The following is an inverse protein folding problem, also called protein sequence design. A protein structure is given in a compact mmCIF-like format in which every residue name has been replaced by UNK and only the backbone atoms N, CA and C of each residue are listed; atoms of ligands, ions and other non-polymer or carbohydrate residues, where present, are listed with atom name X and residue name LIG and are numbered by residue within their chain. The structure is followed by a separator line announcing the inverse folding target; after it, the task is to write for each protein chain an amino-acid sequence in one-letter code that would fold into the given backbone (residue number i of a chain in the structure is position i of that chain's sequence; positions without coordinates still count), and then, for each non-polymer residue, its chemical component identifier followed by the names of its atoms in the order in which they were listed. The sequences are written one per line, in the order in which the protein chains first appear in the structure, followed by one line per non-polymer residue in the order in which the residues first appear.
data_IF_872687203766
#
_entry.id   IF_872687203766
#
_cell.length_a   1.000
_cell.length_b   1.000
_cell.length_c   1.000
_cell.angle_alpha   90.00
_cell.angle_beta   90.00
_cell.angle_gamma   90.00
#
_symmetry.space_group_name_H-M   'P 1'
#
loop_
_entity.id
_entity.type
_entity.pdbx_description
1 polymer ?
#
# COMPACT_ATOMS: atom_id res chain seq x y z
N UNK A 1 33.71 2.91 6.29
CA UNK A 1 33.15 2.20 5.09
C UNK A 1 32.00 1.44 5.18
N UNK A 2 31.39 2.75 4.80
CA UNK A 2 29.44 2.02 4.48
C UNK A 2 29.87 1.03 3.53
N UNK A 3 29.42 -0.74 3.59
CA UNK A 3 29.72 -1.60 2.68
C UNK A 3 27.99 -1.51 2.80
N UNK A 4 27.62 -1.07 1.91
CA UNK A 4 26.45 -1.38 1.34
C UNK A 4 25.89 -2.50 0.53
N UNK A 5 26.17 -3.91 1.74
CA UNK A 5 26.11 -5.16 0.97
C UNK A 5 24.40 -5.42 0.50
N UNK A 6 24.89 -5.75 -0.95
CA UNK A 6 23.96 -5.68 -2.14
C UNK A 6 22.68 -6.51 -1.46
N UNK A 7 21.55 -5.71 -1.56
CA UNK A 7 20.29 -6.08 -0.95
C UNK A 7 19.70 -6.75 -1.56
N UNK A 8 19.68 -8.44 -1.37
CA UNK A 8 19.03 -8.98 -2.31
C UNK A 8 17.65 -9.22 -1.76
N UNK A 9 16.67 -9.22 -3.03
CA UNK A 9 15.64 -9.42 -3.09
C UNK A 9 14.93 -10.40 -4.25
N UNK A 10 14.03 -11.16 -4.02
CA UNK A 10 13.31 -12.37 -4.51
C UNK A 10 12.36 -11.95 -5.21
N UNK A 11 12.18 -11.49 -6.62
CA UNK A 11 10.92 -11.77 -7.35
C UNK A 11 9.95 -12.25 -6.88
N UNK A 12 8.42 -12.20 -6.66
CA UNK A 12 7.98 -13.08 -6.40
C UNK A 12 7.03 -14.03 -8.08
N UNK A 13 6.52 -15.08 -8.07
CA UNK A 13 6.67 -16.08 -9.31
C UNK A 13 5.24 -16.19 -10.12
N UNK A 14 4.15 -15.17 -9.61
CA UNK A 14 3.10 -15.08 -9.74
C UNK A 14 2.67 -13.09 -9.54
N UNK A 15 3.16 -12.61 -9.42
CA UNK A 15 2.94 -10.95 -9.47
C UNK A 15 4.63 -10.41 -9.78
N UNK A 16 5.23 -9.98 -11.06
CA UNK A 16 6.58 -9.35 -11.28
C UNK A 16 6.45 -7.98 -10.01
N UNK A 17 5.56 -7.16 -9.51
CA UNK A 17 5.61 -5.82 -8.87
C UNK A 17 5.60 -6.53 -7.44
N UNK A 18 5.64 -7.73 -6.59
CA UNK A 18 6.03 -7.75 -5.49
C UNK A 18 7.55 -8.41 -5.13
N UNK A 19 8.19 -7.95 -4.78
CA UNK A 19 9.65 -8.05 -3.79
C UNK A 19 9.66 -8.83 -2.57
N UNK A 20 10.23 -9.84 -2.13
CA UNK A 20 10.22 -10.48 -0.50
C UNK A 20 11.88 -10.29 -0.18
N UNK A 21 11.98 -10.22 0.21
CA UNK A 21 13.20 -9.73 1.36
C UNK A 21 12.95 -10.65 2.43
N UNK A 22 14.14 -11.63 2.70
CA UNK A 22 14.55 -12.38 4.09
C UNK A 22 15.43 -12.22 4.60
N UNK A 23 15.68 -11.82 6.30
CA UNK A 23 16.91 -12.09 6.90
C UNK A 23 16.13 -13.12 8.10
N UNK A 24 16.56 -14.03 8.12
CA UNK A 24 16.10 -14.66 9.81
C UNK A 24 14.69 -14.66 9.84
N UNK A 25 14.42 -14.32 11.06
CA UNK A 25 12.77 -13.69 11.62
C UNK A 25 12.30 -12.61 10.42
N UNK A 26 13.05 -11.61 10.06
CA UNK A 26 12.81 -10.49 9.57
C UNK A 26 12.02 -10.52 8.42
N UNK A 27 11.10 -10.16 7.57
CA UNK A 27 10.63 -10.16 6.26
C UNK A 27 10.07 -8.86 5.61
N UNK A 28 10.47 -8.71 4.44
CA UNK A 28 9.79 -7.35 3.87
C UNK A 28 9.49 -7.63 2.50
N UNK A 29 8.74 -6.96 2.36
CA UNK A 29 7.85 -6.91 0.86
C UNK A 29 7.88 -5.08 0.20
N UNK A 30 7.77 -5.71 -0.68
CA UNK A 30 8.16 -4.32 -1.58
C UNK A 30 7.37 -4.49 -2.69
N UNK A 31 6.45 -3.92 -3.04
CA UNK A 31 5.17 -3.58 -3.96
C UNK A 31 5.94 -2.39 -4.95
N UNK A 32 5.90 -2.55 -6.11
CA UNK A 32 5.86 -1.46 -6.96
C UNK A 32 4.51 -1.52 -7.56
N UNK A 33 4.39 -0.34 -7.83
CA UNK A 33 3.43 0.56 -9.12
C UNK A 33 3.87 1.72 -9.31
N UNK A 34 3.80 1.79 -10.82
CA UNK A 34 4.66 2.86 -11.83
C UNK A 34 5.29 3.66 -10.86
N UNK A 35 4.71 5.01 -10.16
CA UNK A 35 6.13 5.96 -9.75
C UNK A 35 6.08 5.23 -8.25
N UNK A 36 4.89 4.96 -7.61
CA UNK A 36 4.53 4.50 -6.26
C UNK A 36 5.49 3.22 -5.65
N UNK A 37 6.37 3.26 -4.99
CA UNK A 37 6.79 1.84 -3.99
C UNK A 37 6.15 1.74 -2.50
N UNK A 38 5.31 0.52 -2.19
CA UNK A 38 4.70 0.60 -1.13
C UNK A 38 5.53 -0.86 -0.34
N UNK A 39 5.79 -0.41 0.74
CA UNK A 39 6.80 -0.99 1.05
C UNK A 39 6.07 -1.58 2.94
N UNK A 40 6.54 -3.10 3.44
CA UNK A 40 5.63 -3.81 3.92
C UNK A 40 6.15 -4.62 4.75
N UNK A 41 6.39 -4.63 6.02
CA UNK A 41 7.32 -5.74 6.93
C UNK A 41 7.54 -6.21 8.40
N UNK A 42 7.62 -6.74 9.29
CA UNK A 42 7.61 -7.03 10.35
C UNK A 42 8.78 -6.14 11.42
N UNK A 43 10.29 -5.94 10.76
CA UNK A 43 11.23 -5.14 10.86
C UNK A 43 11.38 -3.60 11.04
N UNK A 44 11.18 -3.01 11.54
CA UNK A 44 11.45 -1.58 11.45
C UNK A 44 12.20 -1.06 11.07
N UNK A 45 13.95 -1.49 11.72
CA UNK A 45 15.54 -1.51 11.20
C UNK A 45 15.13 -2.44 9.48
N UNK A 46 14.91 -2.93 9.32
CA UNK A 46 15.17 -3.36 7.36
C UNK A 46 14.36 -2.43 7.00
N UNK A 47 13.33 -2.35 7.08
CA UNK A 47 12.39 -1.38 6.43
C UNK A 47 13.32 0.22 6.27
N UNK A 48 13.85 0.76 7.06
CA UNK A 48 14.73 1.90 7.14
C UNK A 48 15.83 1.50 6.33
N UNK A 49 16.80 0.79 6.35
CA UNK A 49 17.78 0.15 5.98
C UNK A 49 17.15 0.41 4.53
N UNK A 50 16.06 -0.84 4.14
CA UNK A 50 15.51 -0.97 2.55
C UNK A 50 15.24 0.49 2.04
N UNK A 51 14.76 1.18 2.75
CA UNK A 51 13.83 3.04 2.16
C UNK A 51 15.74 3.73 2.10
N UNK A 52 16.96 3.60 3.22
CA UNK A 52 17.88 4.48 3.09
C UNK A 52 18.57 3.91 1.72
N UNK A 53 18.87 2.52 1.86
CA UNK A 53 19.17 2.31 0.39
C UNK A 53 18.45 2.56 -1.25
N UNK A 54 17.05 2.36 -1.19
CA UNK A 54 16.43 2.86 -2.39
C UNK A 54 16.74 4.38 -2.58
N UNK A 55 16.36 5.44 -1.73
CA UNK A 55 17.11 6.82 -1.41
C UNK A 55 18.55 6.54 -2.31
N UNK A 56 19.13 5.73 -2.25
CA UNK A 56 20.69 5.93 -3.00
C UNK A 56 20.26 6.11 -4.44
N UNK A 57 19.38 4.86 -4.55
CA UNK A 57 19.81 4.30 -5.85
C UNK A 57 18.10 5.15 -6.86
N UNK A 58 17.76 5.90 -6.03
CA UNK A 58 16.64 6.77 -6.83
C UNK A 58 16.04 7.85 -6.32
N UNK A 59 16.13 9.11 -7.83
CA UNK A 59 14.91 10.13 -6.72
C UNK A 59 13.82 9.82 -6.25
N UNK A 60 13.65 9.76 -4.85
CA UNK A 60 12.29 9.42 -4.60
C UNK A 60 11.88 10.49 -3.30
N UNK A 61 10.99 10.42 -2.61
CA UNK A 61 10.44 10.90 -1.42
C UNK A 61 9.92 10.04 -0.33
N UNK A 62 10.15 9.67 0.74
CA UNK A 62 9.24 9.00 2.26
C UNK A 62 8.36 9.75 2.45
N UNK A 63 7.23 9.55 2.38
CA UNK A 63 5.86 9.52 2.10
C UNK A 63 5.51 9.35 3.81
N UNK A 64 6.27 8.64 4.32
CA UNK A 64 5.99 8.27 5.94
C UNK A 64 5.40 6.54 5.89
N UNK A 65 4.32 6.92 6.92
CA UNK A 65 3.57 5.34 6.90
C UNK A 65 2.53 5.54 6.19
N UNK A 66 2.12 4.59 5.15
CA UNK A 66 1.39 4.35 4.14
C UNK A 66 -0.16 4.48 4.62
N UNK A 67 -0.54 5.86 4.06
CA UNK A 67 -1.66 6.19 4.00
C UNK A 67 -3.18 6.10 2.99
N UNK A 68 -1.92 6.14 1.49
CA UNK A 68 -2.61 6.06 0.11
C UNK A 68 -2.04 4.65 -0.42
N UNK A 69 -2.33 3.68 -1.36
CA UNK A 69 -1.76 3.20 -2.79
C UNK A 69 -2.99 2.95 -3.64
N UNK A 70 -2.54 3.36 -4.84
CA UNK A 70 -3.42 3.00 -6.19
C UNK A 70 -4.79 4.34 -5.97
N UNK A 71 -4.56 4.97 -5.01
CA UNK A 71 -6.44 6.10 -4.72
C UNK A 71 -6.69 5.39 -3.78
N UNK A 72 -6.44 3.93 -3.02
CA UNK A 72 -7.05 3.26 -1.94
C UNK A 72 -6.66 4.37 -0.48
N UNK A 73 -7.49 4.57 0.34
CA UNK A 73 -7.17 5.20 1.61
C UNK A 73 -6.60 3.99 2.76
N UNK A 74 -5.77 4.10 3.03
CA UNK A 74 -5.05 2.79 4.28
C UNK A 74 -5.77 3.44 5.64
N UNK A 75 -6.42 3.21 6.48
CA UNK A 75 -6.89 3.20 7.82
C UNK A 75 -5.78 1.98 8.34
N UNK A 76 -5.03 2.44 9.52
CA UNK A 76 -4.51 1.57 10.39
C UNK A 76 -4.79 1.88 11.99
N UNK A 77 -5.76 0.98 12.93
CA UNK A 77 -5.33 1.19 13.99
C UNK A 77 -4.50 0.20 14.44
N UNK A 78 -3.25 0.29 15.41
CA UNK A 78 -2.53 -0.54 15.54
C UNK A 78 -3.02 -1.27 17.25
N UNK A 79 -3.97 -0.28 17.67
CA UNK A 79 -4.05 -0.25 19.06
C UNK A 79 -5.37 -1.48 19.17
N UNK A 80 -5.90 -1.57 18.12
CA UNK A 80 -7.34 -1.70 17.67
C UNK A 80 -6.90 -3.14 16.94
N UNK A 81 -5.90 -3.37 16.24
CA UNK A 81 -5.47 -4.47 15.13
C UNK A 81 -6.52 -4.38 14.17
N UNK A 82 -6.40 -3.09 13.73
CA UNK A 82 -7.80 -3.01 12.62
C UNK A 82 -6.77 -2.17 11.62
N UNK A 83 -6.92 -2.85 9.94
CA UNK A 83 -6.69 -2.33 8.86
C UNK A 83 -7.50 -2.52 8.24
N UNK A 84 -7.88 -1.13 7.67
CA UNK A 84 -9.06 -0.63 6.86
C UNK A 84 -8.78 0.07 5.62
N UNK A 85 -9.60 -0.54 4.83
CA UNK A 85 -9.33 0.11 2.93
C UNK A 85 -10.50 0.29 2.32
N UNK A 86 -10.42 1.86 1.76
CA UNK A 86 -11.19 3.05 1.42
C UNK A 86 -10.65 3.62 0.20
N UNK A 87 -11.89 3.61 -0.76
CA UNK A 87 -11.97 4.46 -1.53
C UNK A 87 -13.20 5.60 -1.99
N UNK A 88 -13.81 5.70 -0.67
CA UNK A 88 -14.81 6.89 -0.45
C UNK A 88 -14.35 8.31 -1.20
N UNK A 89 -13.09 8.29 -0.97
CA UNK A 89 -12.81 9.74 -2.20
C UNK A 89 -12.84 9.65 -3.40
N UNK A 90 -12.95 8.48 -4.36
CA UNK A 90 -13.53 8.24 -5.46
C UNK A 90 -14.62 7.84 -5.44
N UNK A 91 -15.33 7.29 -5.04
CA UNK A 91 -16.76 7.40 -5.06
C UNK A 91 -17.66 8.73 -4.72
N UNK A 92 -17.03 9.45 -4.28
CA UNK A 92 -17.72 10.88 -4.02
C UNK A 92 -17.31 11.53 -4.92
N UNK A 93 -16.07 11.70 -5.82
CA UNK A 93 -16.02 12.18 -7.00
C UNK A 93 -16.89 11.68 -7.98
N UNK A 94 -16.77 10.60 -8.34
CA UNK A 94 -17.89 9.74 -8.85
C UNK A 94 -19.01 10.15 -8.95
N UNK A 95 -20.01 10.52 -8.04
CA UNK A 95 -21.28 11.14 -7.28
C UNK A 95 -21.15 12.42 -8.28
N UNK A 96 -20.22 12.87 -7.38
CA UNK A 96 -20.31 14.62 -7.96
C UNK A 96 -20.08 15.20 -9.56
N UNK A 97 -19.54 13.75 -10.59
CA UNK A 97 -19.03 13.58 -11.82
C UNK A 97 -20.26 13.64 -12.59
N UNK A 98 -21.53 12.80 -11.62
CA UNK A 98 -22.60 12.51 -12.37
C UNK A 98 -23.79 13.35 -11.80
N UNK A 99 -23.66 14.59 -10.93
CA UNK A 99 -24.54 14.90 -10.07
C UNK A 99 -25.36 14.06 -9.09
N UNK A 100 -24.92 13.29 -8.91
CA UNK A 100 -25.49 12.47 -7.76
C UNK A 100 -24.99 12.40 -6.38
N UNK A 101 -24.56 13.59 -5.90
CA UNK A 101 -24.47 13.81 -4.42
C UNK A 101 -25.50 13.70 -3.96
N UNK A 102 -26.38 14.02 -4.47
CA UNK A 102 -27.74 13.99 -3.17
C UNK A 102 -28.74 13.19 -3.56
N UNK A 103 -28.21 12.07 -4.63
CA UNK A 103 -29.49 10.70 -4.48
C UNK A 103 -29.46 9.77 -3.34
N UNK A 104 -30.93 9.53 -3.31
CA UNK A 104 -31.07 8.70 -2.04
C UNK A 104 -30.08 7.79 -2.34
N UNK A 105 -29.38 6.79 -1.09
CA UNK A 105 -29.01 5.26 -1.69
C UNK A 105 -30.60 4.33 -1.51
N UNK A 106 -30.33 3.68 -2.72
CA UNK A 106 -31.06 2.60 -3.14
C UNK A 106 -30.53 1.24 -2.10
N UNK A 107 -31.96 0.87 -1.05
CA UNK A 107 -31.89 -0.05 -0.63
C UNK A 107 -31.93 -0.78 -1.56
N UNK A 108 -31.80 -1.88 -1.79
CA UNK A 108 -31.66 -3.48 -2.32
C UNK A 108 -32.87 -3.51 -1.95
N UNK A 109 -34.17 -3.60 -3.03
CA UNK A 109 -35.65 -4.69 -2.25
C UNK A 109 -35.09 -5.75 -2.21
N UNK A 110 -35.23 -6.61 -1.13
CA UNK A 110 -35.35 -7.80 -0.45
C UNK A 110 -36.02 -8.71 -1.79
N UNK A 111 -36.48 -8.25 -3.02
CA UNK A 111 -37.05 -9.60 -3.60
C UNK A 111 -36.46 -9.91 -5.15
N UNK A 112 -35.01 -9.05 -4.80
CA UNK A 112 -33.87 -9.49 -6.09
C UNK A 112 -33.20 -10.75 -6.13
N UNK A 113 -33.25 -11.36 -4.83
CA UNK A 113 -32.22 -12.95 -5.46
C UNK A 113 -33.69 -14.19 -4.73
N UNK A 114 -34.82 -13.96 -4.76
CA UNK A 114 -36.24 -15.13 -5.09
C UNK A 114 -36.01 -15.77 -6.80
#
# INVERSE_FOLDING_TARGET
MKSYGVMIFIKNDYDPCIYKKVSGSSVAYLVLYVDDILLIGNAVKMLGDIKAWLSTQFSMKDMGEASYILGIKIYRDRSRRLLGLTQSSYIEKFLKRFKMEHSKRGTPSHEAWD
#
